data_IF_512143152212
#
_entry.id   IF_512143152212
#
_cell.length_a   1.000
_cell.length_b   1.000
_cell.length_c   1.000
_cell.angle_alpha   90.00
_cell.angle_beta   90.00
_cell.angle_gamma   90.00
#
_symmetry.space_group_name_H-M   'P 1'
#
loop_
_entity.id
_entity.type
_entity.pdbx_description
1 polymer ?
#
# COMPACT_ATOMS: atom_id res chain seq x y z
N UNK A 1 2.59 11.39 14.04
CA UNK A 1 2.82 10.17 13.51
C UNK A 1 3.87 10.11 12.36
N UNK A 2 3.74 10.40 11.24
CA UNK A 2 4.05 10.27 10.56
C UNK A 2 5.88 10.59 11.05
N UNK A 3 5.78 11.96 11.22
CA UNK A 3 6.87 12.50 11.18
C UNK A 3 8.00 11.76 12.11
N UNK A 4 7.43 11.27 12.96
CA UNK A 4 8.35 10.05 14.14
C UNK A 4 8.30 9.17 13.57
N UNK A 5 7.76 8.75 12.95
CA UNK A 5 7.54 7.16 11.77
C UNK A 5 8.63 7.33 11.10
N UNK A 6 8.69 8.45 10.59
CA UNK A 6 9.87 9.00 9.43
C UNK A 6 10.72 8.95 10.15
N UNK A 7 11.25 9.84 11.31
CA UNK A 7 12.73 10.00 11.69
C UNK A 7 13.13 8.45 12.25
N UNK A 8 12.27 7.33 12.93
CA UNK A 8 12.87 5.92 13.15
C UNK A 8 13.31 5.11 12.25
N UNK A 9 12.79 5.45 10.74
CA UNK A 9 12.93 5.14 9.88
C UNK A 9 14.02 5.14 9.37
N UNK A 10 14.42 6.08 9.07
CA UNK A 10 16.09 7.29 8.51
C UNK A 10 16.83 6.79 9.24
N UNK A 11 16.68 6.59 11.00
CA UNK A 11 17.85 5.88 11.69
C UNK A 11 18.53 4.80 11.14
N UNK A 12 18.01 3.91 10.54
CA UNK A 12 18.16 2.47 10.10
C UNK A 12 18.59 2.69 8.37
N UNK A 13 18.86 3.63 7.75
CA UNK A 13 19.45 3.97 6.45
C UNK A 13 18.62 2.95 5.60
N UNK A 14 17.46 2.40 5.39
CA UNK A 14 16.99 1.74 4.42
C UNK A 14 16.76 1.83 3.06
N UNK A 15 17.22 0.58 2.14
CA UNK A 15 16.77 0.81 0.67
C UNK A 15 15.39 0.70 0.40
N UNK A 16 14.22 -0.01 1.32
CA UNK A 16 13.30 -0.19 1.10
C UNK A 16 12.41 -0.45 2.25
N UNK A 17 11.06 0.39 2.09
CA UNK A 17 10.22 0.61 2.79
C UNK A 17 9.08 -0.72 2.88
N UNK A 18 8.56 -1.44 3.56
CA UNK A 18 7.49 -2.49 3.01
C UNK A 18 6.38 -2.02 4.03
N UNK A 19 4.84 -1.70 3.68
CA UNK A 19 3.95 -1.82 4.21
C UNK A 19 2.88 -2.82 4.94
N UNK A 20 3.26 -4.27 5.29
CA UNK A 20 2.70 -5.53 6.01
C UNK A 20 1.42 -5.13 6.41
N UNK A 21 0.41 -5.02 5.87
CA UNK A 21 -0.74 -4.60 6.99
C UNK A 21 -0.56 -3.24 7.57
N UNK A 22 -0.37 -2.56 6.86
CA UNK A 22 0.17 -1.25 7.76
C UNK A 22 -1.23 -0.51 7.52
N UNK A 23 -2.48 -0.68 8.42
CA UNK A 23 -3.97 0.05 8.00
C UNK A 23 -4.02 1.89 8.44
N UNK A 24 -3.01 2.37 8.36
CA UNK A 24 -3.30 3.80 8.29
C UNK A 24 -2.90 4.26 6.79
N UNK A 25 -4.01 5.73 6.40
CA UNK A 25 -3.21 6.54 5.38
C UNK A 25 -2.06 7.27 6.00
N UNK A 26 -1.14 7.45 5.04
CA UNK A 26 0.29 8.11 5.04
C UNK A 26 0.05 9.64 4.54
N UNK A 27 0.82 10.80 4.98
CA UNK A 27 0.71 11.60 4.26
C UNK A 27 1.20 11.54 3.11
N UNK A 28 1.01 12.91 2.49
CA UNK A 28 1.45 13.18 0.72
C UNK A 28 3.17 13.16 1.52
N UNK A 29 3.35 14.00 2.42
CA UNK A 29 4.82 14.20 2.64
C UNK A 29 5.39 13.21 3.19
N UNK A 30 4.85 12.11 3.60
CA UNK A 30 5.99 10.99 4.45
C UNK A 30 5.35 9.81 2.83
N UNK A 31 4.50 10.08 2.20
CA UNK A 31 5.12 8.95 0.59
C UNK A 31 5.83 9.85 -0.36
N UNK A 32 6.30 10.80 -0.39
CA UNK A 32 7.12 11.58 -1.19
C UNK A 32 8.59 11.32 -0.91
N UNK A 33 8.68 11.29 0.26
CA UNK A 33 9.69 11.12 1.52
C UNK A 33 10.79 9.78 1.00
N UNK A 34 9.91 8.35 0.42
CA UNK A 34 9.75 7.26 0.66
C UNK A 34 9.37 6.97 -0.83
N UNK A 35 9.37 7.92 -2.08
CA UNK A 35 9.07 7.58 -3.64
C UNK A 35 9.93 6.84 -4.12
N UNK A 36 9.50 5.84 -5.14
CA UNK A 36 9.85 4.48 -5.30
C UNK A 36 10.91 3.29 -4.10
N UNK A 37 10.45 3.72 -3.17
CA UNK A 37 10.97 2.62 -2.31
C UNK A 37 10.12 2.16 -0.99
N UNK A 38 9.28 2.82 -0.87
CA UNK A 38 7.64 2.44 -0.26
C UNK A 38 6.61 1.35 -1.54
N UNK A 39 6.48 0.62 -0.78
CA UNK A 39 5.53 -0.83 -1.00
C UNK A 39 4.51 -1.32 -0.17
N UNK A 40 3.30 -1.60 -0.79
CA UNK A 40 2.49 -2.19 -0.16
C UNK A 40 1.53 -3.19 -0.73
N UNK A 41 1.64 -4.63 -0.14
CA UNK A 41 0.41 -5.34 -0.52
C UNK A 41 -0.83 -5.11 -0.37
N UNK A 42 -1.93 -4.81 -1.17
CA UNK A 42 -2.78 -4.99 -0.84
C UNK A 42 -3.64 -6.07 -1.39
N UNK A 43 -4.46 -6.65 -0.42
CA UNK A 43 -5.50 -7.98 -0.80
C UNK A 43 -6.25 -7.67 -2.12
N UNK A 44 -6.60 -7.33 -2.93
CA UNK A 44 -7.07 -7.23 -4.68
C UNK A 44 -6.38 -7.28 -5.73
N UNK A 45 -6.94 -7.65 -6.51
CA UNK A 45 -6.16 -7.59 -8.33
C UNK A 45 -6.34 -6.01 -8.64
N UNK A 46 -5.69 -5.06 -8.21
CA UNK A 46 -5.61 -3.71 -8.38
C UNK A 46 -6.00 -3.40 -9.89
N UNK A 47 -6.90 -2.88 -10.63
CA UNK A 47 -7.75 -1.28 -9.68
C UNK A 47 -8.91 -2.28 -8.64
N UNK A 48 -9.20 -3.07 -9.32
CA UNK A 48 -10.50 -4.19 -8.36
C UNK A 48 -10.07 -3.32 -6.74
N UNK A 49 -11.37 -3.26 -6.11
CA UNK A 49 -11.80 -3.00 -4.82
C UNK A 49 -10.33 -2.66 -3.95
N UNK A 50 -10.37 -1.09 -4.62
CA UNK A 50 -9.26 -0.09 -3.53
C UNK A 50 -9.69 -0.18 -1.97
N UNK A 51 -9.13 0.15 -0.95
CA UNK A 51 -9.37 0.17 0.60
C UNK A 51 -9.98 -1.08 1.22
N UNK A 52 -10.60 -0.59 2.25
CA UNK A 52 -11.24 -1.80 3.07
C UNK A 52 -12.08 -2.76 2.66
N UNK A 53 -11.66 -4.07 3.19
CA UNK A 53 -13.23 -5.09 3.10
C UNK A 53 -13.43 -5.67 1.71
N UNK A 54 -12.52 -5.91 0.91
CA UNK A 54 -11.91 -6.38 -0.56
C UNK A 54 -12.07 -7.97 -0.54
N UNK A 55 -11.97 -8.79 0.48
CA UNK A 55 -12.43 -9.76 0.24
C UNK A 55 -14.42 -10.11 0.69
N UNK A 56 -14.56 -9.01 1.81
CA UNK A 56 -15.91 -9.42 1.66
C UNK A 56 -16.63 -8.66 0.15
N UNK A 57 -16.00 -7.67 -0.58
CA UNK A 57 -16.89 -7.33 -1.24
C UNK A 57 -16.87 -8.06 -2.24
N UNK A 58 -15.28 -8.47 -2.69
CA UNK A 58 -15.43 -9.54 -4.05
C UNK A 58 -16.34 -10.98 -3.86
N UNK A 59 -16.83 -11.46 -2.48
CA UNK A 59 -17.42 -12.23 -2.47
C UNK A 59 -19.34 -11.84 -2.53
N UNK A 60 -19.59 -10.40 -2.21
CA UNK A 60 -20.47 -9.92 -2.51
C UNK A 60 -20.71 -9.60 -4.49
N UNK A 61 -19.91 -9.41 -4.93
CA UNK A 61 -19.89 -9.42 -6.49
C UNK A 61 -19.87 -10.69 -6.76
N UNK A 62 -19.71 -11.58 -6.13
CA UNK A 62 -19.55 -12.82 -6.47
C UNK A 62 -18.80 -13.41 -7.21
N UNK A 63 -17.06 -13.01 -7.59
CA UNK A 63 -16.33 -13.36 -7.91
C UNK A 63 -15.56 -14.56 -7.91
N UNK A 64 -15.14 -15.18 -8.80
CA UNK A 64 -14.62 -16.47 -8.93
C UNK A 64 -12.83 -16.72 -8.59
N UNK A 65 -12.60 -15.40 -8.79
CA UNK A 65 -11.22 -15.22 -8.41
C UNK A 65 -10.85 -13.83 -7.41
N UNK A 66 -10.19 -13.68 -7.04
CA UNK A 66 -9.28 -12.79 -5.91
C UNK A 66 -7.78 -12.78 -5.93
N UNK A 67 -7.23 -12.12 -5.40
CA UNK A 67 -5.75 -11.86 -5.53
C UNK A 67 -5.02 -10.91 -5.15
N UNK A 68 -3.93 -10.82 -5.08
CA UNK A 68 -3.72 -9.44 -3.98
C UNK A 68 -2.48 -8.49 -4.94
N UNK A 69 -2.28 -7.79 -4.81
CA UNK A 69 -0.97 -6.60 -5.66
C UNK A 69 -0.27 -5.95 -4.64
N UNK A 70 1.26 -6.05 -5.17
CA UNK A 70 2.13 -5.35 -4.73
C UNK A 70 2.34 -4.28 -5.43
N UNK A 71 2.44 -2.93 -4.92
CA UNK A 71 2.59 -1.76 -5.49
C UNK A 71 3.40 -1.09 -4.85
N UNK A 72 3.82 0.40 -5.77
CA UNK A 72 4.67 1.57 -4.91
C UNK A 72 3.36 2.33 -4.12
N UNK A 73 3.92 2.85 -3.44
CA UNK A 73 3.11 3.84 -2.36
C UNK A 73 2.86 5.11 -2.97
N UNK A 74 1.89 5.56 -2.99
CA UNK A 74 1.65 7.24 -3.90
C UNK A 74 0.86 7.72 -2.45
N UNK A 75 0.23 9.09 -2.61
CA UNK A 75 -0.52 10.40 -2.14
C UNK A 75 -1.63 9.48 -2.00
N UNK A 76 -2.31 8.99 -3.63
CA UNK A 76 -3.46 8.76 -4.08
C UNK A 76 -3.73 7.14 -3.20
N UNK A 77 -4.63 6.73 -2.83
CA UNK A 77 -4.86 5.57 -1.96
C UNK A 77 -4.97 4.45 -3.08
N UNK A 78 -3.96 2.86 -2.84
CA UNK A 78 -4.28 2.41 -3.90
C UNK A 78 -4.08 2.54 -5.11
N UNK A 79 -2.87 3.21 -5.97
CA UNK A 79 -2.82 4.25 -7.35
C UNK A 79 -1.60 3.57 -7.70
N UNK A 80 -0.45 3.39 -7.03
CA UNK A 80 1.04 3.56 -7.55
C UNK A 80 1.44 2.49 -8.35
N UNK A 81 2.28 2.15 -9.23
CA UNK A 81 2.62 1.81 -9.53
C UNK A 81 2.57 -0.23 -9.65
N UNK A 82 1.80 -0.53 -10.18
CA UNK A 82 2.05 -2.74 -9.99
C UNK A 82 3.36 -3.29 -10.14
N UNK A 83 3.96 -3.44 -9.32
CA UNK A 83 5.30 -4.30 -9.50
C UNK A 83 4.67 -6.18 -9.80
N UNK A 84 3.81 -6.54 -9.34
CA UNK A 84 3.59 -7.97 -9.29
C UNK A 84 2.27 -8.31 -8.34
N UNK A 85 1.28 -9.33 -9.02
CA UNK A 85 0.10 -9.14 -8.72
C UNK A 85 -0.12 -11.34 -9.04
#
# INVERSE_FOLDING_TARGET
FDAELARVIDGFSPDLVVLAGFMRILTPGFTARYARRLLNIHPSLLPAFTGLHTHERALAMGCKLAGATVHFVTAELDHGAIVMQ
#
